data_IF_572435075011
#
_entry.id   IF_572435075011
#
_cell.length_a   1.000
_cell.length_b   1.000
_cell.length_c   1.000
_cell.angle_alpha   90.00
_cell.angle_beta   90.00
_cell.angle_gamma   90.00
#
_symmetry.space_group_name_H-M   'P 1'
#
loop_
_entity.id
_entity.type
_entity.pdbx_description
1 polymer ?
#
# COMPACT_ATOMS: atom_id res chain seq x y z
N UNK A 1 -10.33 20.50 -25.99
CA UNK A 1 -10.10 19.38 -26.07
C UNK A 1 -8.45 19.14 -25.48
N UNK A 2 -8.21 18.72 -24.23
CA UNK A 2 -7.06 17.96 -24.15
C UNK A 2 -6.59 16.92 -24.70
N UNK A 3 -4.91 17.04 -25.30
CA UNK A 3 -4.65 16.34 -26.11
C UNK A 3 -4.04 14.53 -26.10
N UNK A 4 -4.39 13.47 -26.72
CA UNK A 4 -4.16 12.32 -26.40
C UNK A 4 -2.57 12.40 -25.40
N UNK A 5 -1.86 13.13 -25.38
CA UNK A 5 -0.62 13.00 -24.89
C UNK A 5 -0.84 14.00 -23.22
N UNK A 6 -2.15 14.25 -22.96
CA UNK A 6 -2.32 14.27 -21.57
C UNK A 6 -2.95 13.39 -20.33
N UNK A 7 -3.27 12.35 -20.62
CA UNK A 7 -3.68 11.17 -20.46
C UNK A 7 -3.15 10.93 -19.46
N UNK A 8 -3.64 10.76 -18.38
CA UNK A 8 -3.24 9.79 -16.88
C UNK A 8 -2.92 8.46 -17.82
N UNK A 9 -1.56 7.74 -17.94
CA UNK A 9 -1.26 6.44 -18.28
C UNK A 9 -1.90 5.10 -17.72
N UNK A 10 -1.99 4.29 -18.18
CA UNK A 10 -2.92 3.56 -17.29
C UNK A 10 -4.36 2.95 -16.83
N UNK A 11 -4.48 4.36 -16.77
CA UNK A 11 -6.03 4.91 -15.88
C UNK A 11 -6.55 5.33 -17.68
N UNK A 12 -6.32 5.42 -18.37
CA UNK A 12 -7.40 6.08 -19.58
C UNK A 12 -7.77 7.91 -19.68
N UNK A 13 -7.36 8.14 -18.59
CA UNK A 13 -8.27 9.23 -18.11
C UNK A 13 -7.31 10.65 -18.39
N UNK A 14 -8.63 11.90 -18.03
CA UNK A 14 -7.67 13.12 -17.78
C UNK A 14 -7.90 14.12 -16.73
N UNK A 15 -8.78 13.59 -15.73
CA UNK A 15 -8.95 13.94 -14.76
C UNK A 15 -9.52 13.15 -14.13
N UNK A 16 -8.82 13.04 -12.67
CA UNK A 16 -9.94 12.51 -11.40
C UNK A 16 -10.89 12.10 -10.69
N UNK A 17 -11.71 12.92 -11.53
CA UNK A 17 -13.19 13.17 -11.36
C UNK A 17 -13.60 11.94 -12.46
N UNK A 18 -13.00 11.65 -13.43
CA UNK A 18 -13.38 10.15 -14.54
C UNK A 18 -13.39 8.93 -13.69
N UNK A 19 -12.07 9.01 -12.71
CA UNK A 19 -11.89 8.13 -11.57
C UNK A 19 -12.81 7.98 -10.62
N UNK A 20 -13.84 9.39 -10.06
CA UNK A 20 -14.69 9.19 -9.73
C UNK A 20 -16.00 8.26 -10.10
N UNK A 21 -16.22 8.00 -11.35
CA UNK A 21 -17.12 7.09 -12.03
C UNK A 21 -16.71 5.78 -12.20
N UNK A 22 -15.80 5.32 -11.69
CA UNK A 22 -15.69 4.12 -12.04
C UNK A 22 -16.11 2.95 -11.36
N UNK A 23 -16.90 1.89 -12.31
CA UNK A 23 -17.08 0.86 -11.54
C UNK A 23 -16.44 0.61 -10.62
N UNK A 24 -17.03 -0.59 -9.53
CA UNK A 24 -16.16 -1.35 -8.14
C UNK A 24 -15.12 -2.08 -8.64
N UNK A 25 -15.55 -2.64 -9.53
CA UNK A 25 -13.75 -3.45 -10.25
C UNK A 25 -13.15 -2.98 -11.00
N UNK A 26 -12.97 -1.42 -11.66
CA UNK A 26 -12.46 -0.57 -12.38
C UNK A 26 -11.30 0.12 -11.33
N UNK A 27 -11.93 -0.51 -9.71
CA UNK A 27 -11.44 0.92 -8.96
C UNK A 27 -10.21 0.13 -8.24
N UNK A 28 -9.44 -0.59 -8.20
CA UNK A 28 -8.42 -1.38 -7.77
C UNK A 28 -7.36 -0.31 -7.17
N UNK A 29 -7.42 1.14 -6.90
CA UNK A 29 -6.88 2.15 -6.37
C UNK A 29 -7.24 2.57 -5.13
N UNK A 30 -6.24 3.30 -4.85
CA UNK A 30 -5.49 3.23 -3.24
C UNK A 30 -5.67 5.45 -3.15
N UNK A 31 -6.53 6.05 -2.60
CA UNK A 31 -6.38 7.05 -2.46
C UNK A 31 -5.20 6.77 -0.95
N UNK A 32 -3.96 7.89 -1.13
CA UNK A 32 -3.08 7.81 0.29
C UNK A 32 -2.50 9.49 0.75
N UNK A 33 -2.92 9.59 2.05
CA UNK A 33 -2.49 11.18 1.56
C UNK A 33 -1.10 10.89 2.42
N UNK A 34 -0.53 12.09 2.26
CA UNK A 34 0.87 12.32 2.85
C UNK A 34 1.39 11.75 4.12
N UNK A 35 2.71 11.07 3.92
CA UNK A 35 2.57 10.50 5.21
C UNK A 35 3.33 11.77 6.47
N UNK A 36 3.41 12.70 5.95
CA UNK A 36 3.81 13.79 7.63
C UNK A 36 2.06 13.91 7.33
N UNK A 37 1.36 13.86 7.07
CA UNK A 37 -0.27 14.17 7.95
C UNK A 37 -0.27 13.28 9.23
N UNK A 38 -1.36 13.81 10.33
CA UNK A 38 -1.60 13.14 10.96
C UNK A 38 -2.70 12.05 11.02
N UNK A 39 -2.94 12.05 9.91
CA UNK A 39 -3.77 10.73 9.09
C UNK A 39 -2.94 9.58 8.93
N UNK A 40 -1.63 10.07 8.58
CA UNK A 40 -0.51 9.11 8.06
C UNK A 40 -0.36 7.63 8.67
N UNK A 41 -0.50 7.61 10.18
CA UNK A 41 -0.45 6.45 10.86
C UNK A 41 -1.46 5.28 10.49
N UNK A 42 -1.24 4.35 11.03
CA UNK A 42 -2.36 2.78 10.96
C UNK A 42 -2.61 2.89 10.29
N UNK A 43 -2.52 3.40 8.52
CA UNK A 43 -3.40 3.15 7.64
C UNK A 43 -4.67 3.79 7.13
N UNK A 44 -5.04 4.51 8.86
CA UNK A 44 -6.00 5.55 8.62
C UNK A 44 -5.83 6.72 7.10
N UNK A 45 -5.21 7.07 6.79
CA UNK A 45 -5.02 8.26 5.64
C UNK A 45 -5.04 7.31 4.15
N UNK A 46 -5.33 6.43 4.49
CA UNK A 46 -5.64 5.05 3.03
C UNK A 46 -6.92 4.76 2.84
N UNK A 47 -7.77 4.78 1.80
CA UNK A 47 -9.06 4.36 1.29
C UNK A 47 -8.80 3.44 -0.32
N UNK A 48 -9.40 1.90 -0.43
CA UNK A 48 -9.24 1.62 -1.12
C UNK A 48 -10.70 1.39 -2.43
N UNK A 49 -10.70 2.06 -3.17
CA UNK A 49 -12.12 2.26 -4.16
C UNK A 49 -12.46 1.38 -4.09
N UNK A 50 -12.21 -0.04 -4.39
CA UNK A 50 -12.59 -1.43 -4.35
C UNK A 50 -13.68 -1.82 -3.06
N UNK A 51 -13.45 -1.32 -2.18
CA UNK A 51 -13.91 -1.32 -0.83
C UNK A 51 -15.37 -0.28 -0.12
N UNK A 52 -14.96 0.54 -1.50
CA UNK A 52 -16.08 1.89 -0.82
C UNK A 52 -17.11 1.75 -1.62
N UNK A 53 -18.82 2.21 -1.02
CA UNK A 53 -19.48 2.93 -2.33
C UNK A 53 -19.28 3.96 -2.88
N UNK A 54 -20.01 4.09 -4.03
CA UNK A 54 -19.46 4.61 -4.87
C UNK A 54 -19.50 6.19 -4.46
N UNK A 55 -20.53 6.98 -4.01
CA UNK A 55 -20.84 8.10 -3.13
C UNK A 55 -20.00 8.50 -2.23
N UNK A 56 -19.12 7.57 -1.83
CA UNK A 56 -18.04 8.25 -0.65
C UNK A 56 -16.74 7.52 -1.34
N UNK A 57 -16.58 6.88 -2.26
CA UNK A 57 -15.72 7.30 -3.27
C UNK A 57 -15.47 8.38 -4.28
N UNK A 58 -16.30 9.00 -4.56
CA UNK A 58 -16.52 10.06 -5.10
C UNK A 58 -16.17 11.22 -4.07
N UNK A 59 -16.81 11.15 -2.90
CA UNK A 59 -16.65 12.02 -1.95
C UNK A 59 -15.48 12.32 -1.77
N UNK A 60 -14.59 11.23 -1.61
CA UNK A 60 -12.91 11.27 -1.33
C UNK A 60 -12.29 11.64 -2.43
N UNK A 61 -12.29 11.48 -4.00
CA UNK A 61 -11.47 12.32 -4.97
C UNK A 61 -11.93 13.55 -5.01
N UNK A 62 -12.98 14.22 -4.55
CA UNK A 62 -13.61 15.71 -4.74
C UNK A 62 -12.55 16.08 -3.28
N UNK A 63 -12.48 15.62 -2.31
CA UNK A 63 -11.55 15.88 -1.25
C UNK A 63 -10.27 16.29 -1.55
N UNK A 64 -10.09 14.70 -1.85
CA UNK A 64 -8.32 14.74 -2.30
C UNK A 64 -7.76 16.10 -3.40
N UNK A 65 -8.71 16.62 -4.48
CA UNK A 65 -8.49 17.28 -5.43
C UNK A 65 -8.72 18.91 -4.50
N UNK A 66 -9.76 18.82 -3.77
CA UNK A 66 -9.98 20.08 -2.72
C UNK A 66 -8.66 20.35 -1.99
N UNK A 67 -8.46 19.57 -1.32
CA UNK A 67 -7.19 19.68 -0.34
C UNK A 67 -5.86 19.68 -0.74
N UNK A 68 -5.68 19.13 -1.95
CA UNK A 68 -4.15 19.10 -2.83
C UNK A 68 -3.59 19.91 -1.92
N UNK A 69 -3.47 20.92 -1.99
CA UNK A 69 -2.08 22.24 -1.49
C UNK A 69 -1.61 21.91 -0.06
N UNK A 70 -2.84 21.83 0.64
CA UNK A 70 -2.58 21.54 2.04
C UNK A 70 -2.84 20.08 3.00
N UNK A 71 -3.09 19.27 2.46
CA UNK A 71 -3.25 17.58 2.65
C UNK A 71 -3.13 17.04 1.34
N UNK A 72 -1.90 16.79 0.44
CA UNK A 72 -1.77 15.77 -0.71
C UNK A 72 -2.18 14.96 -0.79
N UNK A 73 -2.92 14.47 -1.90
CA UNK A 73 -3.06 12.82 -2.00
C UNK A 73 -2.53 12.13 -3.14
N UNK A 74 -1.87 11.13 -3.11
CA UNK A 74 -1.95 10.40 -4.35
C UNK A 74 -2.84 9.15 -4.36
N UNK A 75 -3.05 8.92 -5.76
CA UNK A 75 -3.87 7.60 -6.16
C UNK A 75 -2.81 6.88 -6.39
N UNK A 76 -3.05 5.54 -6.43
CA UNK A 76 -1.90 4.52 -6.75
C UNK A 76 -3.00 3.46 -7.37
N UNK A 77 -2.41 2.34 -7.82
CA UNK A 77 -2.85 1.28 -8.32
C UNK A 77 -2.61 0.92 -6.47
N UNK A 78 -3.66 -0.17 -6.38
CA UNK A 78 -3.63 -1.38 -5.45
C UNK A 78 -3.09 -2.47 -6.13
N UNK A 79 -2.28 -3.24 -5.24
CA UNK A 79 -1.67 -4.38 -5.51
C UNK A 79 -1.53 -5.48 -4.24
N UNK A 80 -2.56 -6.38 -4.45
CA UNK A 80 -2.73 -7.59 -3.19
C UNK A 80 -1.08 -8.03 -2.65
N UNK A 81 -0.53 -8.04 -1.32
CA UNK A 81 0.20 -8.69 -1.30
C UNK A 81 -0.03 -10.12 -1.53
N UNK A 82 1.45 -10.91 -1.87
CA UNK A 82 1.45 -12.23 -1.85
C UNK A 82 1.12 -13.30 -0.23
N UNK A 83 0.77 -13.89 -0.23
CA UNK A 83 0.55 -14.75 0.53
C UNK A 83 1.80 -16.08 0.69
N UNK A 84 2.34 -16.26 2.08
CA UNK A 84 3.40 -17.17 2.40
C UNK A 84 2.83 -17.63 3.77
N UNK A 85 2.57 -19.57 4.01
CA UNK A 85 3.15 -19.73 5.22
C UNK A 85 4.45 -19.69 5.80
N UNK A 86 4.64 -19.06 6.87
CA UNK A 86 5.70 -19.25 7.67
C UNK A 86 5.59 -19.75 8.99
N UNK A 87 6.57 -20.24 9.61
CA UNK A 87 6.60 -20.56 11.20
C UNK A 87 7.11 -19.44 12.02
N UNK A 88 6.11 -19.20 13.68
CA UNK A 88 7.10 -18.26 14.34
C UNK A 88 6.98 -18.97 15.69
N UNK A 89 7.17 -18.37 16.40
CA UNK A 89 7.46 -18.88 17.80
C UNK A 89 6.44 -18.13 18.76
N UNK A 90 5.50 -18.84 19.38
CA UNK A 90 4.04 -18.07 20.04
C UNK A 90 4.58 -18.06 21.61
N UNK A 91 4.71 -16.78 21.34
CA UNK A 91 5.09 -16.69 23.58
C UNK A 91 4.30 -16.92 24.17
N UNK A 92 3.21 -16.56 23.96
CA UNK A 92 1.55 -17.10 24.73
C UNK A 92 1.33 -18.40 24.83
N UNK A 93 1.85 -19.39 23.78
CA UNK A 93 1.72 -21.01 23.97
C UNK A 93 2.90 -21.76 24.05
N UNK A 94 4.24 -21.10 23.91
CA UNK A 94 5.33 -21.43 24.05
C UNK A 94 6.01 -22.43 22.46
N UNK A 95 5.08 -22.40 21.58
CA UNK A 95 4.97 -22.89 20.96
C UNK A 95 5.37 -22.41 19.07
N UNK A 96 5.97 -23.48 18.19
CA UNK A 96 6.16 -22.79 16.66
C UNK A 96 4.68 -23.11 16.55
N UNK A 97 3.94 -21.60 15.81
CA UNK A 97 2.10 -21.84 14.95
C UNK A 97 3.16 -21.32 13.45
N UNK A 98 2.00 -22.29 12.69
CA UNK A 98 2.56 -21.77 11.28
C UNK A 98 1.57 -20.24 10.66
N UNK A 99 1.48 -19.35 10.07
CA UNK A 99 0.89 -18.12 9.98
C UNK A 99 1.41 -18.37 8.49
N UNK A 100 -0.10 -18.02 7.66
CA UNK A 100 -0.43 -17.86 6.97
C UNK A 100 -0.49 -15.98 6.37
N UNK A 101 0.35 -15.60 5.69
CA UNK A 101 0.32 -13.97 5.66
C UNK A 101 0.92 -13.39 4.80
N UNK A 102 0.64 -11.90 4.56
CA UNK A 102 0.96 -11.23 3.38
C UNK A 102 2.25 -10.34 3.82
N UNK A 103 3.37 -10.69 2.80
CA UNK A 103 4.85 -10.16 2.98
C UNK A 103 5.13 -8.56 2.49
N UNK A 104 5.52 -7.72 3.40
CA UNK A 104 6.18 -6.58 2.91
C UNK A 104 7.12 -6.76 3.27
N UNK A 105 8.36 -6.73 1.81
CA UNK A 105 9.49 -6.45 2.20
C UNK A 105 9.64 -4.91 2.24
N UNK A 106 11.01 -4.77 2.86
CA UNK A 106 11.87 -3.44 3.66
C UNK A 106 13.27 -3.53 3.00
N UNK A 107 13.98 -3.55 1.86
CA UNK A 107 14.97 -3.92 1.54
C UNK A 107 16.31 -2.56 1.98
N UNK A 108 17.23 -3.06 2.83
CA UNK A 108 18.42 -2.09 2.47
C UNK A 108 19.53 -2.13 1.64
N UNK A 109 19.56 -0.69 0.85
CA UNK A 109 20.92 -0.55 0.04
C UNK A 109 21.63 0.54 0.98
N UNK A 110 22.98 -0.02 0.37
CA UNK A 110 24.07 0.63 0.61
C UNK A 110 24.91 0.98 -0.91
N UNK A 111 25.40 2.30 -0.85
CA UNK A 111 26.33 2.57 -1.58
C UNK A 111 28.26 1.79 -0.59
N UNK A 112 28.25 1.34 -1.93
CA UNK A 112 29.85 0.15 -1.80
C UNK A 112 30.69 0.80 -3.22
N UNK A 113 31.95 1.64 -2.87
CA UNK A 113 32.43 1.47 -4.39
C UNK A 113 31.80 2.31 -5.22
N UNK A 114 30.67 3.47 -4.68
CA UNK A 114 29.82 4.11 -5.95
C UNK A 114 28.96 3.14 -6.76
N UNK A 115 28.63 2.24 -5.75
CA UNK A 115 27.39 1.23 -6.51
C UNK A 115 26.53 1.13 -5.37
N UNK A 116 25.14 0.98 -5.78
CA UNK A 116 23.75 0.73 -4.41
C UNK A 116 24.15 -0.85 -4.98
N UNK A 117 24.37 -1.83 -3.92
CA UNK A 117 23.81 -2.87 -3.53
C UNK A 117 22.70 -3.14 -2.38
N UNK A 118 21.80 -4.01 -2.52
CA UNK A 118 20.91 -4.89 -2.13
C UNK A 118 21.94 -5.34 -0.72
N UNK A 119 21.58 -5.43 0.72
CA UNK A 119 22.86 -6.07 1.76
C UNK A 119 21.66 -6.86 2.30
N UNK A 120 19.78 -6.87 2.36
CA UNK A 120 19.66 -7.80 2.87
C UNK A 120 17.68 -6.85 2.71
N UNK A 121 16.85 -7.91 3.56
CA UNK A 121 15.63 -6.96 3.89
C UNK A 121 14.89 -7.16 4.68
N UNK A 122 14.18 -6.32 5.72
CA UNK A 122 13.49 -7.13 6.41
C UNK A 122 12.11 -7.24 6.08
N UNK A 123 11.70 -8.54 6.25
CA UNK A 123 10.50 -9.87 5.55
C UNK A 123 9.46 -8.90 7.15
N UNK A 124 8.09 -8.08 6.71
CA UNK A 124 7.26 -7.84 7.67
C UNK A 124 6.21 -8.94 7.20
N UNK A 125 6.22 -9.95 8.10
CA UNK A 125 4.79 -11.12 7.38
C UNK A 125 3.19 -10.54 8.71
N UNK A 126 2.38 -9.86 7.86
CA UNK A 126 1.10 -9.89 8.74
C UNK A 126 -0.16 -11.15 7.98
N UNK A 127 -1.01 -11.28 9.27
CA UNK A 127 -2.19 -11.97 9.17
C UNK A 127 -2.83 -12.15 7.74
N UNK A 128 -3.53 -12.79 6.89
CA UNK A 128 -3.86 -12.59 5.90
C UNK A 128 -5.00 -11.94 5.23
N UNK A 129 -6.09 -11.43 6.50
CA UNK A 129 -7.06 -10.73 6.59
C UNK A 129 -6.78 -9.58 6.10
N UNK A 130 -5.65 -9.12 6.61
CA UNK A 130 -4.71 -7.78 6.65
C UNK A 130 -4.50 -7.40 5.18
N UNK A 131 -5.00 -6.03 5.05
CA UNK A 131 -4.89 -5.79 3.13
C UNK A 131 -4.14 -4.56 3.13
N UNK A 132 -3.66 -3.77 4.22
CA UNK A 132 -2.95 -2.46 4.43
C UNK A 132 -1.76 -2.79 5.34
N UNK A 133 -0.41 -3.35 5.17
CA UNK A 133 0.44 -3.89 5.98
C UNK A 133 0.98 -2.96 6.65
N UNK A 134 1.14 -2.11 7.91
CA UNK A 134 1.44 -0.97 8.56
C UNK A 134 1.10 -1.30 9.52
N UNK A 135 2.21 -1.00 10.72
CA UNK A 135 1.66 -0.49 12.66
C UNK A 135 1.01 -1.80 12.86
N UNK A 136 1.63 -2.95 12.78
CA UNK A 136 0.51 -4.29 12.94
C UNK A 136 1.53 -5.22 14.21
N UNK A 137 0.72 -5.27 15.10
CA UNK A 137 0.80 -5.72 17.13
C UNK A 137 0.92 -7.46 16.22
N UNK A 138 0.59 -7.89 16.15
CA UNK A 138 0.25 -9.47 14.96
C UNK A 138 1.33 -9.40 14.20
N UNK A 139 2.14 -8.63 13.38
CA UNK A 139 2.96 -9.25 12.28
C UNK A 139 4.26 -9.57 13.16
N UNK A 140 4.92 -10.65 12.04
CA UNK A 140 6.23 -11.10 12.35
C UNK A 140 7.03 -10.67 11.48
N UNK A 141 8.22 -10.44 12.57
CA UNK A 141 9.47 -9.82 11.55
C UNK A 141 10.75 -10.77 11.62
N UNK A 142 10.81 -11.18 9.91
CA UNK A 142 11.82 -12.20 9.49
C UNK A 142 13.06 -11.76 9.05
N UNK A 143 14.12 -12.13 9.17
CA UNK A 143 15.22 -11.62 8.34
C UNK A 143 15.20 -12.15 7.15
N UNK A 144 15.31 -11.54 6.01
CA UNK A 144 15.77 -11.91 4.65
C UNK A 144 17.13 -12.06 4.34
N UNK A 145 17.55 -13.45 3.97
CA UNK A 145 18.57 -13.76 3.28
C UNK A 145 18.60 -12.94 1.62
N UNK A 146 19.37 -12.44 0.97
CA UNK A 146 20.17 -12.00 -0.05
C UNK A 146 20.63 -12.59 -0.62
N UNK A 147 20.69 -13.70 -1.54
CA UNK A 147 21.79 -14.11 -1.95
C UNK A 147 22.77 -13.75 -2.61
N UNK A 148 23.98 -13.35 -1.73
CA UNK A 148 25.02 -12.64 -2.42
C UNK A 148 26.11 -13.81 -2.89
#
# INVERSE_FOLDING_TARGET
PLPQHAVIPRLEIHDWREAAKFSQKDRDLLLKVSGFSPLGWGSRGIALGSDLPHAEWEKRIEHALATFQSSPTILQKFHKGALFDHQYWDPDSGELKAMKGRVRLCPYYFVERDRVRLRGALATIAPADKKFLHGMSEAILVPSRTHL
#
